data_IF_926581392560
#
_entry.id   IF_926581392560
#
_cell.length_a   1.000
_cell.length_b   1.000
_cell.length_c   1.000
_cell.angle_alpha   90.00
_cell.angle_beta   90.00
_cell.angle_gamma   90.00
#
_symmetry.space_group_name_H-M   'P 1'
#
loop_
_entity.id
_entity.type
_entity.pdbx_description
1 polymer ?
#
# COMPACT_ATOMS: atom_id res chain seq x y z
N UNK A 1 9.65 -5.16 -14.73
CA UNK A 1 8.69 -3.62 -14.62
C UNK A 1 8.62 -3.12 -13.79
N UNK A 2 9.25 -2.05 -13.71
CA UNK A 2 8.93 -1.16 -12.32
C UNK A 2 8.31 0.36 -12.31
N UNK A 3 7.36 0.77 -11.14
CA UNK A 3 6.79 2.06 -11.66
C UNK A 3 7.46 2.56 -10.34
N UNK A 4 7.67 3.94 -10.52
CA UNK A 4 8.12 4.78 -9.03
C UNK A 4 6.91 5.50 -8.80
N UNK A 5 6.98 5.64 -7.23
CA UNK A 5 5.90 5.99 -6.68
C UNK A 5 6.40 7.69 -5.83
N UNK A 6 6.00 8.55 -5.90
CA UNK A 6 6.57 10.01 -5.08
C UNK A 6 6.38 9.20 -3.44
N UNK A 7 5.64 8.34 -3.06
CA UNK A 7 5.26 8.29 -1.63
C UNK A 7 5.78 6.82 -1.03
N UNK A 8 5.88 5.88 -2.34
CA UNK A 8 6.03 4.39 -1.57
C UNK A 8 7.15 4.35 -2.22
N UNK A 9 7.97 4.92 -3.35
CA UNK A 9 9.38 4.48 -3.55
C UNK A 9 8.67 3.29 -5.04
N UNK A 10 9.96 2.64 -4.92
CA UNK A 10 10.33 1.51 -6.27
C UNK A 10 8.78 0.65 -6.20
N UNK A 11 8.20 0.45 -6.80
CA UNK A 11 7.18 -0.59 -6.77
C UNK A 11 7.44 -1.79 -8.43
N UNK A 12 7.94 -3.11 -7.49
CA UNK A 12 8.05 -3.91 -8.70
C UNK A 12 6.75 -5.22 -9.31
N UNK A 13 6.64 -5.22 -10.26
CA UNK A 13 5.84 -6.17 -10.62
C UNK A 13 5.52 -6.26 -12.38
N UNK A 14 4.13 -6.93 -12.66
CA UNK A 14 3.99 -6.78 -13.94
C UNK A 14 2.54 -5.95 -14.69
N UNK A 15 3.40 -5.03 -14.87
CA UNK A 15 1.63 -4.05 -15.80
C UNK A 15 0.62 -5.18 -16.43
N UNK A 16 -0.42 -4.66 -16.78
CA UNK A 16 -1.42 -5.07 -17.47
C UNK A 16 -1.43 -4.65 -18.96
N UNK A 17 -1.32 -3.67 -18.78
CA UNK A 17 -0.85 -3.16 -20.20
C UNK A 17 0.39 -2.57 -20.06
N UNK A 18 1.27 -2.49 -21.27
CA UNK A 18 2.60 -1.67 -21.77
C UNK A 18 2.36 -0.40 -21.63
N UNK A 19 3.21 0.09 -20.87
CA UNK A 19 3.52 1.89 -20.96
C UNK A 19 4.93 2.22 -21.24
N UNK A 20 4.83 3.16 -22.25
CA UNK A 20 6.13 3.63 -22.86
C UNK A 20 7.06 4.25 -21.48
N UNK A 21 8.61 3.99 -21.25
CA UNK A 21 9.15 4.35 -20.11
C UNK A 21 9.18 5.76 -20.60
N UNK A 22 8.95 6.22 -18.98
CA UNK A 22 8.76 8.01 -18.84
C UNK A 22 7.11 8.38 -18.77
N UNK A 23 6.60 7.54 -19.17
CA UNK A 23 5.04 7.82 -18.77
C UNK A 23 4.68 8.23 -16.93
N UNK A 24 3.32 9.05 -17.59
CA UNK A 24 2.55 9.60 -15.99
C UNK A 24 1.29 8.56 -15.88
N UNK A 25 1.69 7.49 -15.18
CA UNK A 25 0.49 6.66 -14.78
C UNK A 25 -0.21 6.86 -13.75
N UNK A 26 -1.46 7.15 -13.24
CA UNK A 26 -2.23 7.06 -11.87
C UNK A 26 -2.98 5.27 -11.90
N UNK A 27 -1.58 4.83 -10.25
CA UNK A 27 -1.68 3.44 -10.08
C UNK A 27 -3.06 3.28 -8.99
N UNK A 28 -3.35 2.18 -9.45
CA UNK A 28 -4.59 1.86 -8.50
C UNK A 28 -4.12 0.53 -7.56
N UNK A 29 -4.31 1.03 -6.05
CA UNK A 29 -4.00 -0.14 -5.19
C UNK A 29 -5.38 -0.36 -4.49
N UNK A 30 -5.20 -1.84 -4.34
CA UNK A 30 -6.23 -2.55 -3.96
C UNK A 30 -5.64 -3.14 -2.26
N UNK A 31 -6.68 -3.26 -1.67
CA UNK A 31 -6.22 -3.32 -0.22
C UNK A 31 -5.43 -4.92 -0.29
N UNK A 32 -5.26 -5.58 -0.58
CA UNK A 32 -4.16 -6.33 -0.92
C UNK A 32 -2.63 -6.55 -1.53
N UNK A 33 -2.76 -5.70 -2.07
CA UNK A 33 -1.51 -5.37 -2.99
C UNK A 33 -0.19 -5.24 -1.89
N UNK A 34 -0.28 -4.04 -0.41
CA UNK A 34 0.42 -3.72 -0.02
C UNK A 34 0.50 -4.78 1.60
N UNK A 35 1.43 -5.33 1.69
CA UNK A 35 1.76 -5.75 3.15
C UNK A 35 2.37 -5.17 4.47
N UNK A 36 1.51 -5.50 5.55
CA UNK A 36 2.22 -4.84 7.04
C UNK A 36 3.38 -4.97 7.70
N UNK A 37 4.62 -4.12 7.62
CA UNK A 37 5.81 -4.81 8.25
C UNK A 37 6.37 -3.66 9.22
N UNK A 38 6.11 -3.71 10.51
CA UNK A 38 6.41 -2.78 11.64
C UNK A 38 7.88 -2.66 11.27
N UNK A 39 8.70 -3.45 11.16
CA UNK A 39 10.51 -3.42 10.76
C UNK A 39 10.81 -1.90 9.89
N UNK A 40 9.82 -2.07 8.50
CA UNK A 40 10.00 -1.01 7.52
C UNK A 40 10.01 0.03 8.08
N UNK A 41 10.94 0.85 7.21
CA UNK A 41 11.04 2.31 7.60
C UNK A 41 10.20 2.83 6.24
N UNK A 42 9.72 2.40 5.66
CA UNK A 42 8.54 3.22 5.07
C UNK A 42 7.38 2.72 5.98
N UNK A 43 7.00 4.15 6.89
CA UNK A 43 5.59 4.10 7.74
C UNK A 43 4.74 5.71 7.49
N UNK A 44 3.67 4.98 6.82
CA UNK A 44 2.38 5.70 6.88
C UNK A 44 1.44 5.83 7.95
N UNK A 45 0.33 7.08 7.69
CA UNK A 45 0.19 7.30 8.87
C UNK A 45 -1.80 6.30 8.91
N UNK A 46 -1.86 5.98 10.23
CA UNK A 46 -3.66 5.45 10.33
C UNK A 46 -4.71 6.82 10.21
N UNK A 47 -5.36 6.20 9.14
CA UNK A 47 -6.32 7.75 9.26
C UNK A 47 -7.72 6.64 9.86
N UNK A 48 -8.14 5.29 9.60
CA UNK A 48 -8.69 4.74 9.36
C UNK A 48 -9.11 3.45 9.77
N UNK A 49 -9.48 2.69 10.52
CA UNK A 49 -9.28 0.87 10.52
C UNK A 49 -10.97 0.33 10.84
N UNK A 50 -11.28 -0.44 9.80
CA UNK A 50 -12.56 -0.88 10.21
C UNK A 50 -12.31 -2.45 10.25
N UNK A 51 -12.92 -3.16 10.71
CA UNK A 51 -13.47 -4.46 11.11
C UNK A 51 -13.89 -5.35 10.18
N UNK A 52 -13.38 -6.29 9.05
CA UNK A 52 -14.62 -7.26 8.21
C UNK A 52 -14.48 -8.17 8.70
N UNK A 53 -15.02 -8.68 9.91
CA UNK A 53 -15.18 -10.09 10.38
C UNK A 53 -13.97 -10.88 10.52
N UNK A 54 -12.97 -11.19 9.83
CA UNK A 54 -12.04 -11.98 9.67
C UNK A 54 -10.69 -11.03 9.35
N UNK A 55 -10.82 -9.95 8.84
CA UNK A 55 -9.81 -8.73 8.48
C UNK A 55 -9.87 -7.37 9.13
N UNK A 56 -8.86 -6.52 9.25
CA UNK A 56 -8.87 -5.30 9.16
C UNK A 56 -8.82 -4.60 7.69
N UNK A 57 -9.25 -3.91 7.48
CA UNK A 57 -9.26 -2.28 6.46
C UNK A 57 -8.75 -1.21 6.86
N UNK A 58 -7.27 -1.09 7.11
CA UNK A 58 -7.01 0.20 7.08
C UNK A 58 -6.68 1.22 6.28
N UNK A 59 -7.05 2.46 6.78
CA UNK A 59 -7.06 3.47 5.52
C UNK A 59 -5.27 4.13 6.01
N UNK A 60 -4.61 4.31 5.30
CA UNK A 60 -3.68 5.06 5.42
C UNK A 60 -3.19 6.01 4.39
N UNK A 61 -2.71 7.42 5.23
CA UNK A 61 -2.60 8.87 4.62
C UNK A 61 -0.77 8.64 4.54
N UNK A 62 -0.49 8.62 3.01
CA UNK A 62 0.69 9.30 2.33
C UNK A 62 1.06 10.70 2.41
N UNK A 63 2.71 11.00 2.75
CA UNK A 63 2.98 12.84 3.22
C UNK A 63 2.50 13.38 1.95
N UNK A 64 1.54 12.97 0.57
CA UNK A 64 1.37 14.13 -0.38
C UNK A 64 -0.27 14.07 -0.03
N UNK A 65 -0.57 13.26 1.15
CA UNK A 65 -2.11 13.39 1.81
C UNK A 65 -3.04 12.35 0.51
N UNK A 66 -2.87 11.64 -0.05
CA UNK A 66 -3.03 10.22 -0.60
C UNK A 66 -3.62 9.28 0.03
N UNK A 67 -4.77 8.92 -0.05
CA UNK A 67 -5.62 7.31 1.04
C UNK A 67 -5.03 6.37 0.35
N UNK A 68 -4.60 5.38 1.10
CA UNK A 68 -4.30 4.54 0.49
C UNK A 68 -4.92 2.92 1.00
N UNK A 69 -5.90 2.30 1.09
CA UNK A 69 -6.27 1.12 1.70
C UNK A 69 -5.28 -0.48 1.97
N UNK A 70 -5.21 -1.07 2.97
CA UNK A 70 -4.45 -1.80 3.15
C UNK A 70 -5.23 -2.87 3.75
N UNK A 71 -4.70 -4.34 3.60
CA UNK A 71 -5.48 -5.20 4.18
C UNK A 71 -4.95 -5.91 5.43
N UNK A 72 -5.37 -6.24 7.23
CA UNK A 72 -4.69 -6.85 7.44
C UNK A 72 -5.60 -8.28 8.13
N UNK A 73 -4.90 -9.32 8.43
CA UNK A 73 -6.07 -10.66 9.20
C UNK A 73 -6.23 -10.26 10.69
N UNK A 74 -7.14 -10.36 10.93
CA UNK A 74 -7.26 -10.17 12.53
C UNK A 74 -6.84 -11.05 13.36
N UNK A 75 -6.14 -12.08 13.25
CA UNK A 75 -5.56 -12.81 13.94
C UNK A 75 -3.96 -11.83 13.86
N UNK A 76 -3.40 -11.01 13.17
CA UNK A 76 -1.89 -10.48 13.21
C UNK A 76 -2.25 -9.99 15.11
N UNK A 77 -1.21 -10.27 15.85
CA UNK A 77 -1.17 -9.89 16.99
C UNK A 77 -0.83 -8.04 17.06
N UNK A 78 -0.46 -7.03 16.32
CA UNK A 78 -0.23 -6.00 16.20
C UNK A 78 -1.18 -5.09 15.52
N UNK A 79 -2.40 -4.50 16.40
CA UNK A 79 -3.13 -3.54 16.12
C UNK A 79 -2.89 -2.14 16.37
N UNK A 80 -3.19 -1.67 15.03
CA UNK A 80 -2.57 -0.08 14.96
C UNK A 80 -4.06 0.81 15.06
N UNK A 81 -3.57 1.71 16.04
CA UNK A 81 -4.68 2.86 15.96
C UNK A 81 -4.69 3.77 15.17
N UNK A 82 -6.04 4.44 15.26
CA UNK A 82 -6.01 5.80 14.71
C UNK A 82 -5.05 6.86 15.19
N UNK A 83 -4.27 7.32 14.07
CA UNK A 83 -2.88 8.87 14.33
C UNK A 83 -1.96 7.57 14.92
N UNK A 84 -1.53 6.31 14.57
CA UNK A 84 -0.09 5.26 14.59
C UNK A 84 0.35 5.50 13.26
N UNK A 85 1.50 5.32 13.20
CA UNK A 85 2.31 5.00 12.47
C UNK A 85 2.05 3.13 11.69
N UNK A 86 2.18 2.95 10.89
CA UNK A 86 2.22 1.50 9.83
C UNK A 86 2.99 1.34 8.94
N UNK A 87 3.64 0.57 9.29
CA UNK A 87 5.03 -0.04 8.58
C UNK A 87 4.66 -0.59 6.93
N UNK A 88 4.97 -0.41 5.71
CA UNK A 88 5.01 -1.42 4.81
C UNK A 88 5.87 -1.99 4.55
N UNK A 89 5.68 -3.01 4.06
CA UNK A 89 6.65 -3.92 3.82
C UNK A 89 7.90 -3.80 2.57
N UNK A 90 8.68 -4.01 2.17
CA UNK A 90 9.76 -3.40 1.39
C UNK A 90 10.51 -4.12 1.02
N UNK A 91 10.81 -4.41 -0.78
CA UNK A 91 10.87 -3.84 -1.39
C UNK A 91 8.92 -3.76 -1.76
N UNK A 92 8.41 -3.40 -2.54
CA UNK A 92 6.93 -3.33 -2.75
C UNK A 92 6.52 -3.92 -4.15
N UNK A 93 5.75 -5.48 -4.01
CA UNK A 93 5.81 -6.14 -5.35
C UNK A 93 4.26 -6.27 -5.90
N UNK A 94 4.13 -6.30 -6.70
CA UNK A 94 2.62 -5.83 -6.77
C UNK A 94 1.98 -7.33 -8.55
N UNK A 95 1.86 -8.22 -8.03
CA UNK A 95 1.68 -8.94 -9.51
C UNK A 95 1.23 -8.58 -10.85
N UNK A 96 0.16 -7.54 -10.59
CA UNK A 96 -0.82 -7.20 -11.68
C UNK A 96 -0.91 -5.83 -11.27
N UNK A 97 0.07 -5.04 -11.62
CA UNK A 97 0.20 -3.59 -11.98
C UNK A 97 -1.17 -2.85 -12.39
N UNK A 98 -2.21 -2.52 -11.81
CA UNK A 98 -3.20 -1.49 -12.78
C UNK A 98 -2.83 -0.02 -12.71
N UNK A 99 -2.91 0.46 -13.80
CA UNK A 99 -2.93 1.83 -14.28
C UNK A 99 -4.37 2.21 -15.33
N UNK A 100 -4.20 3.91 -14.90
CA UNK A 100 -5.35 4.66 -15.63
C UNK A 100 -4.47 5.81 -16.46
#
# INVERSE_FOLDING_TARGET
NTLENWDLGTIEGNFIKEYPTGSNVQLLLQPEDLEHDDTSNLKLEVVDRKFRGTNFIYTLKTPSNTLIPVFVHSHHIHQHEVDEKFGIKRPIHIDHIVCF
#
